data_IF_276636253283
#
_entry.id   IF_276636253283
#
_cell.length_a   1.000
_cell.length_b   1.000
_cell.length_c   1.000
_cell.angle_alpha   90.00
_cell.angle_beta   90.00
_cell.angle_gamma   90.00
#
_symmetry.space_group_name_H-M   'P 1'
#
loop_
_entity.id
_entity.type
_entity.pdbx_description
1 polymer ?
#
# COMPACT_ATOMS: atom_id res chain seq x y z
N UNK A 1 9.80 -3.78 -8.33
CA UNK A 1 10.47 -2.47 -7.44
C UNK A 1 9.65 -2.01 -8.06
N UNK A 2 8.71 -1.35 -6.78
CA UNK A 2 7.67 -0.65 -6.49
C UNK A 2 7.59 0.87 -6.65
N UNK A 3 8.91 1.38 -6.51
CA UNK A 3 9.48 2.68 -6.43
C UNK A 3 9.29 3.21 -7.78
N UNK A 4 8.14 4.41 -7.90
CA UNK A 4 7.83 4.87 -9.06
C UNK A 4 7.42 6.40 -8.83
N UNK A 5 7.48 7.33 -9.96
CA UNK A 5 6.57 8.50 -9.83
C UNK A 5 5.31 8.28 -9.44
N UNK A 6 5.21 9.05 -8.65
CA UNK A 6 3.44 8.92 -8.43
C UNK A 6 3.30 8.16 -6.79
N UNK A 7 4.26 7.21 -6.63
CA UNK A 7 4.13 6.30 -5.22
C UNK A 7 3.98 7.31 -3.89
N UNK A 8 3.75 8.33 -3.89
CA UNK A 8 3.97 9.44 -2.15
C UNK A 8 2.30 9.37 -2.55
N UNK A 9 1.42 9.36 -3.99
CA UNK A 9 0.39 9.91 -3.92
C UNK A 9 0.31 11.66 -3.82
N UNK A 10 1.33 12.19 -3.41
CA UNK A 10 1.96 13.80 -4.21
C UNK A 10 2.78 13.67 -5.62
N UNK A 11 1.38 14.74 -6.62
CA UNK A 11 1.62 14.82 -7.47
C UNK A 11 2.17 16.75 -8.16
N UNK A 12 2.88 16.80 -9.13
CA UNK A 12 3.09 18.19 -9.75
C UNK A 12 1.66 18.22 -10.84
N UNK A 13 0.49 18.77 -10.45
CA UNK A 13 -0.65 18.69 -10.49
C UNK A 13 -0.67 19.26 -12.08
N UNK A 14 0.13 19.71 -13.21
CA UNK A 14 0.64 20.05 -14.10
C UNK A 14 0.99 19.03 -14.88
N UNK A 15 1.47 18.09 -14.43
CA UNK A 15 1.70 17.07 -14.56
C UNK A 15 1.97 15.77 -14.59
N UNK A 16 0.39 15.88 -13.90
CA UNK A 16 -0.05 14.55 -13.45
C UNK A 16 -0.53 13.43 -14.32
N UNK A 17 -1.01 13.23 -15.66
CA UNK A 17 -1.43 12.50 -16.34
C UNK A 17 -2.85 12.28 -15.44
N UNK A 18 -3.25 11.09 -15.92
CA UNK A 18 -4.47 10.23 -15.33
C UNK A 18 -3.79 9.90 -14.14
N UNK A 19 -4.27 9.91 -12.95
CA UNK A 19 -3.98 9.08 -12.05
C UNK A 19 -5.13 7.68 -12.11
N UNK A 20 -4.45 6.42 -12.54
CA UNK A 20 -4.83 5.02 -12.25
C UNK A 20 -5.13 5.13 -10.64
N UNK A 21 -6.73 4.81 -10.01
CA UNK A 21 -7.20 5.01 -9.05
C UNK A 21 -7.57 3.33 -8.97
N UNK A 22 -7.31 2.91 -8.07
CA UNK A 22 -7.49 1.61 -7.86
C UNK A 22 -9.14 2.45 -6.45
N UNK A 23 -10.22 1.56 -7.12
CA UNK A 23 -11.41 2.36 -6.52
C UNK A 23 -11.56 1.88 -5.31
N UNK A 24 -12.23 1.94 -3.76
CA UNK A 24 -12.58 1.34 -2.81
C UNK A 24 -13.29 -0.17 -3.13
N UNK A 25 -14.08 0.15 -4.38
CA UNK A 25 -15.20 -1.13 -5.08
C UNK A 25 -13.91 -2.36 -5.61
N UNK A 26 -13.00 -1.90 -6.14
CA UNK A 26 -11.68 -3.00 -6.77
C UNK A 26 -10.78 -3.42 -5.46
N UNK A 27 -10.68 -2.27 -4.81
CA UNK A 27 -10.31 -2.46 -3.47
C UNK A 27 -10.41 -3.77 -2.65
N UNK A 28 -11.74 -3.47 -2.32
CA UNK A 28 -12.86 -4.58 -1.80
C UNK A 28 -13.06 -5.74 -2.70
N UNK A 29 -13.15 -5.99 -3.82
CA UNK A 29 -13.50 -7.16 -4.99
C UNK A 29 -12.03 -7.82 -4.45
N UNK A 30 -10.81 -7.14 -4.71
CA UNK A 30 -9.71 -7.87 -4.24
C UNK A 30 -9.40 -9.08 -3.01
N UNK A 31 -10.21 -7.70 -2.32
CA UNK A 31 -9.68 -8.34 -0.82
C UNK A 31 -10.76 -9.73 -0.63
N UNK A 32 -11.80 -9.70 -0.62
CA UNK A 32 -12.83 -10.65 -0.86
C UNK A 32 -12.41 -11.44 -1.58
N UNK A 33 -12.01 -11.15 -2.39
CA UNK A 33 -12.00 -12.71 -3.24
C UNK A 33 -10.39 -13.64 -3.00
N UNK A 34 -9.67 -12.87 -2.74
CA UNK A 34 -8.07 -13.46 -1.99
C UNK A 34 -8.68 -14.26 -0.54
N UNK A 35 -9.11 -13.30 0.15
CA UNK A 35 -9.17 -13.93 1.58
C UNK A 35 -10.19 -14.86 1.95
N UNK A 36 -11.01 -14.56 1.47
CA UNK A 36 -12.62 -16.06 1.53
C UNK A 36 -12.04 -16.92 1.52
N UNK A 37 -11.58 -17.56 0.23
CA UNK A 37 -10.91 -18.98 -0.28
C UNK A 37 -10.16 -19.71 1.09
N UNK A 38 -9.59 -18.60 1.60
CA UNK A 38 -8.43 -19.23 2.85
C UNK A 38 -9.01 -19.05 4.45
N UNK A 39 -10.24 -19.01 4.18
CA UNK A 39 -10.92 -18.69 5.15
C UNK A 39 -10.68 -17.72 6.12
N UNK A 40 -9.92 -16.46 5.88
CA UNK A 40 -10.18 -15.43 6.21
C UNK A 40 -11.08 -14.34 6.31
N UNK A 41 -11.61 -14.31 7.56
CA UNK A 41 -13.11 -13.19 7.95
C UNK A 41 -12.35 -11.44 7.36
N UNK A 42 -13.19 -10.66 6.64
CA UNK A 42 -12.74 -9.53 5.89
C UNK A 42 -13.42 -8.73 6.97
N UNK A 43 -12.81 -7.79 7.79
CA UNK A 43 -13.21 -6.59 8.52
C UNK A 43 -12.43 -4.87 8.07
N UNK A 44 -13.35 -3.98 8.87
CA UNK A 44 -12.62 -2.36 8.88
C UNK A 44 -11.97 -2.29 7.74
N UNK A 45 -12.70 -2.45 6.94
CA UNK A 45 -12.19 -1.70 5.41
C UNK A 45 -12.42 -0.45 5.28
N UNK A 46 -11.73 0.65 5.11
CA UNK A 46 -11.26 1.46 5.27
C UNK A 46 -10.98 2.36 3.68
N UNK A 47 -11.63 3.20 3.26
CA UNK A 47 -10.86 3.95 1.91
C UNK A 47 -9.86 4.87 2.62
N UNK A 48 -9.80 5.18 0.87
CA UNK A 48 -8.38 6.06 1.66
C UNK A 48 -8.81 7.80 1.34
N UNK A 49 -8.24 7.83 2.39
CA UNK A 49 -8.88 9.86 2.60
C UNK A 49 -7.91 10.51 2.15
N UNK A 50 -7.82 11.87 2.43
CA UNK A 50 -6.53 12.81 2.27
C UNK A 50 -5.41 12.43 3.00
N UNK A 51 -5.29 12.02 4.31
CA UNK A 51 -4.81 11.06 4.72
C UNK A 51 -5.53 9.50 5.44
N UNK A 52 -4.77 8.62 5.71
CA UNK A 52 -4.02 8.18 4.54
C UNK A 52 -4.41 8.00 3.11
N UNK A 53 -3.02 7.87 2.59
CA UNK A 53 -3.15 7.59 1.31
C UNK A 53 -3.18 6.48 0.46
N UNK A 54 -3.85 5.52 1.32
CA UNK A 54 -4.13 3.88 1.10
C UNK A 54 -5.58 3.53 1.45
N UNK A 55 -6.05 2.55 0.74
CA UNK A 55 -7.35 1.61 1.53
C UNK A 55 -6.80 0.65 2.10
N UNK A 56 -7.59 0.19 3.52
CA UNK A 56 -7.28 -1.01 3.97
C UNK A 56 -8.13 -2.17 4.52
N UNK A 57 -7.87 -3.29 5.36
CA UNK A 57 -8.84 -3.63 5.82
C UNK A 57 -8.60 -4.59 6.78
N UNK A 58 -8.80 -5.18 7.52
CA UNK A 58 -8.34 -6.06 8.79
C UNK A 58 -8.60 -7.99 7.91
N UNK A 59 -7.91 -8.38 8.04
CA UNK A 59 -7.98 -10.04 7.65
C UNK A 59 -8.10 -10.60 9.06
N UNK A 60 -8.81 -11.28 9.53
CA UNK A 60 -8.96 -12.50 10.93
C UNK A 60 -9.03 -13.72 10.38
N UNK A 61 -8.23 -14.92 11.03
CA UNK A 61 -8.65 -16.38 10.69
C UNK A 61 -7.98 -17.34 12.14
N UNK A 62 -8.83 -17.35 13.27
CA UNK A 62 -8.68 -17.78 14.26
C UNK A 62 -8.14 -16.24 15.39
N UNK A 63 -6.80 -17.27 15.58
CA UNK A 63 -5.69 -16.47 16.30
C UNK A 63 -4.54 -15.36 14.68
N UNK A 64 -4.76 -15.62 13.89
CA UNK A 64 -4.40 -14.97 13.45
C UNK A 64 -4.96 -13.46 12.78
N UNK A 65 -4.18 -12.89 13.00
CA UNK A 65 -4.93 -11.06 12.80
C UNK A 65 -3.67 -10.29 11.78
N UNK A 66 -3.50 -9.93 10.83
CA UNK A 66 -3.39 -9.07 9.50
C UNK A 66 -3.81 -7.92 9.07
N UNK A 67 -3.12 -6.78 8.57
CA UNK A 67 -4.41 -5.58 7.55
C UNK A 67 -3.67 -6.02 6.01
N UNK A 68 -4.35 -5.99 5.44
CA UNK A 68 -3.99 -5.79 3.73
C UNK A 68 -4.43 -4.14 3.45
N UNK A 69 -2.98 -3.91 2.80
CA UNK A 69 -3.01 -2.48 2.15
C UNK A 69 -3.60 -2.13 0.81
N UNK A 70 -4.07 -1.06 -0.24
CA UNK A 70 -4.26 -0.91 -1.39
C UNK A 70 -3.72 0.38 -1.71
N UNK A 71 -2.89 0.54 -2.60
CA UNK A 71 -2.45 1.59 -2.34
C UNK A 71 -3.26 2.39 -3.78
N UNK A 72 -3.66 3.50 -3.41
CA UNK A 72 -4.66 4.54 -4.13
C UNK A 72 -4.36 5.21 -5.14
N UNK A 73 -3.06 4.92 -5.80
CA UNK A 73 -2.76 5.43 -7.25
C UNK A 73 -2.58 4.37 -8.13
N UNK A 74 -2.18 3.23 -7.24
CA UNK A 74 -1.40 1.67 -8.89
C UNK A 74 -2.12 0.70 -7.87
N UNK A 75 -2.18 -0.25 -8.48
CA UNK A 75 -2.48 -1.76 -8.57
C UNK A 75 -1.13 -2.39 -7.54
N UNK A 76 -0.90 -2.08 -6.48
CA UNK A 76 0.22 -2.63 -5.49
C UNK A 76 -0.80 -3.02 -4.24
N UNK A 77 -0.27 -3.96 -3.90
CA UNK A 77 -0.82 -4.44 -2.35
C UNK A 77 0.16 -4.79 -1.47
N UNK A 78 -0.17 -4.44 -0.09
CA UNK A 78 1.29 -5.07 0.95
C UNK A 78 0.33 -5.47 2.23
N UNK A 79 0.87 -6.16 2.87
CA UNK A 79 0.84 -6.79 3.92
C UNK A 79 1.16 -6.22 5.52
N UNK A 80 0.72 -6.03 6.48
CA UNK A 80 1.08 -5.61 7.73
C UNK A 80 0.40 -6.09 8.85
N UNK A 81 1.28 -6.33 10.07
CA UNK A 81 0.20 -6.40 11.50
C UNK A 81 -1.18 -5.44 11.24
N UNK A 82 -1.91 -6.26 12.12
CA UNK A 82 -3.23 -5.26 12.50
C UNK A 82 -2.98 -3.44 12.93
N UNK A 83 -3.50 -3.00 11.36
CA UNK A 83 -2.79 -1.08 11.84
C UNK A 83 -3.23 -0.44 13.54
N UNK A 84 -2.68 0.10 13.83
CA UNK A 84 -2.75 0.60 15.14
C UNK A 84 -3.04 1.97 14.98
N UNK A 85 -4.05 2.40 14.68
CA UNK A 85 -4.79 3.77 14.27
C UNK A 85 -3.40 5.08 14.59
N UNK A 86 -3.43 4.81 16.57
CA UNK A 86 -2.67 5.84 17.18
C UNK A 86 -1.81 5.87 16.70
N UNK A 87 -1.04 5.32 16.32
CA UNK A 87 0.61 5.14 15.88
C UNK A 87 1.09 6.32 14.56
N UNK A 88 0.24 5.75 13.34
CA UNK A 88 0.60 5.67 11.77
C UNK A 88 1.68 4.90 11.27
N UNK A 89 2.01 4.11 12.17
CA UNK A 89 3.06 3.11 11.96
C UNK A 89 2.70 1.96 11.26
N UNK A 90 3.08 1.44 10.28
CA UNK A 90 2.78 0.19 9.31
C UNK A 90 4.49 -0.88 10.05
N UNK A 91 3.89 -2.00 10.25
CA UNK A 91 5.04 -3.41 10.89
C UNK A 91 4.31 -4.05 9.37
N UNK A 92 5.41 -3.93 7.98
CA UNK A 92 4.44 -4.71 7.17
C UNK A 92 5.62 -6.22 7.83
N UNK A 93 4.23 -7.51 6.88
CA UNK A 93 5.24 -8.29 6.76
C UNK A 93 4.29 -9.33 5.51
N UNK A 94 4.74 -9.98 5.14
CA UNK A 94 4.60 -11.35 4.18
C UNK A 94 3.55 -12.29 4.78
N UNK A 95 2.90 -12.97 3.46
CA UNK A 95 2.00 -13.75 3.66
C UNK A 95 1.37 -14.62 2.17
N UNK A 96 2.56 -15.66 2.40
CA UNK A 96 2.29 -16.54 1.35
C UNK A 96 1.40 -17.00 0.61
N UNK A 97 0.26 -17.44 1.58
CA UNK A 97 -0.86 -17.93 1.28
C UNK A 97 -1.92 -16.88 0.25
N UNK A 98 -1.64 -15.43 1.04
CA UNK A 98 -2.62 -14.69 0.52
C UNK A 98 -1.59 -13.90 -0.72
N UNK A 99 -0.24 -14.13 -0.82
CA UNK A 99 0.13 -13.65 -2.36
C UNK A 99 0.23 -14.58 -3.06
N UNK A 100 0.46 -15.88 -2.54
CA UNK A 100 -0.25 -16.58 -4.01
C UNK A 100 -1.35 -16.84 -4.44
N UNK A 101 -2.49 -16.53 -3.49
CA UNK A 101 -4.18 -16.27 -3.78
C UNK A 101 -3.88 -15.05 -4.79
N UNK A 102 -3.64 -13.76 -4.35
CA UNK A 102 -3.35 -12.62 -5.07
C UNK A 102 -2.97 -12.46 -6.53
N UNK A 103 -1.48 -13.26 -6.48
CA UNK A 103 -1.36 -13.33 -8.09
C UNK A 103 -1.51 -14.17 -8.94
N UNK A 104 -2.32 -15.64 -8.32
CA UNK A 104 -3.29 -16.46 -9.28
C UNK A 104 -4.63 -15.49 -9.41
N UNK A 105 -5.11 -15.00 -9.15
CA UNK A 105 -6.04 -14.32 -9.29
C UNK A 105 -6.48 -12.80 -10.02
N UNK A 106 -5.15 -12.20 -9.89
CA UNK A 106 -4.88 -10.55 -10.07
C UNK A 106 -3.52 -10.74 -10.38
N UNK A 107 -2.87 -11.04 -11.50
CA UNK A 107 -1.65 -11.08 -12.14
C UNK A 107 -1.34 -9.92 -11.99
N UNK A 108 -2.29 -8.81 -12.59
CA UNK A 108 -1.65 -7.23 -13.01
C UNK A 108 -1.26 -6.39 -11.29
N UNK A 109 -1.80 -7.21 -10.12
CA UNK A 109 -1.55 -6.66 -9.26
C UNK A 109 -0.10 -6.65 -8.68
N UNK A 110 0.74 -5.82 -8.27
CA UNK A 110 2.29 -6.01 -7.32
C UNK A 110 1.72 -6.03 -6.20
N UNK A 111 1.70 -7.42 -5.61
CA UNK A 111 2.30 -7.86 -4.26
C UNK A 111 3.30 -7.35 -3.62
N UNK A 112 3.71 -6.20 -3.01
CA UNK A 112 4.72 -5.53 -2.11
C UNK A 112 5.49 -6.57 -1.42
N UNK A 113 6.38 -7.03 -0.93
CA UNK A 113 7.16 -7.74 0.08
C UNK A 113 8.12 -7.07 1.02
N UNK A 114 7.99 -7.74 1.84
CA UNK A 114 8.68 -6.79 3.59
C UNK A 114 9.98 -6.10 3.08
N UNK A 115 10.56 -6.87 2.40
CA UNK A 115 11.90 -6.67 1.82
C UNK A 115 12.20 -5.85 1.31
N UNK A 116 11.25 -5.32 -0.21
CA UNK A 116 11.20 -4.05 -0.88
C UNK A 116 10.08 -3.12 -0.06
N UNK A 117 9.77 -2.89 1.19
CA UNK A 117 8.92 -1.95 1.86
C UNK A 117 9.49 -1.48 2.89
N UNK A 118 10.66 -2.51 3.57
CA UNK A 118 11.54 -2.26 4.59
C UNK A 118 12.63 -1.25 4.25
N UNK A 119 13.40 -1.49 3.17
CA UNK A 119 14.63 -1.08 2.94
C UNK A 119 14.40 0.61 2.74
N UNK A 120 15.64 1.38 2.78
CA UNK A 120 15.89 2.50 3.10
C UNK A 120 15.59 3.03 1.16
N UNK A 121 14.49 4.29 0.89
CA UNK A 121 15.28 5.06 -0.23
C UNK A 121 16.37 5.84 -1.01
N UNK A 122 16.83 5.24 -1.52
CA UNK A 122 18.03 5.27 -2.40
C UNK A 122 18.11 6.71 -3.31
N UNK A 123 19.11 6.67 -3.82
CA UNK A 123 19.40 8.50 -4.62
C UNK A 123 18.89 8.01 -5.86
N UNK A 124 18.93 6.49 -6.38
CA UNK A 124 18.31 5.93 -7.58
C UNK A 124 16.22 6.57 -7.39
N UNK A 125 16.05 5.97 -6.33
CA UNK A 125 14.81 5.99 -6.29
C UNK A 125 14.01 7.64 -6.30
N UNK A 126 15.22 8.43 -5.37
CA UNK A 126 14.48 9.51 -5.27
C UNK A 126 14.48 10.43 -6.55
N UNK A 127 15.47 9.98 -7.53
CA UNK A 127 15.59 10.68 -8.92
C UNK A 127 14.41 9.99 -9.58
N UNK A 128 13.63 9.07 -9.87
CA UNK A 128 12.56 8.61 -10.47
C UNK A 128 11.33 9.30 -9.70
N UNK A 129 10.99 9.77 -8.63
CA UNK A 129 10.22 10.53 -8.04
C UNK A 129 10.43 12.00 -8.85
N UNK A 130 9.14 12.58 -9.04
CA UNK A 130 8.89 13.71 -8.87
C UNK A 130 9.31 15.06 -8.65
N UNK A 131 9.26 16.08 -8.46
CA UNK A 131 9.92 17.53 -7.95
C UNK A 131 8.74 17.52 -6.09
N UNK A 132 7.61 17.40 -6.63
CA UNK A 132 6.38 16.88 -5.50
C UNK A 132 6.48 16.41 -4.66
N UNK A 133 6.67 15.22 -5.22
CA UNK A 133 7.19 13.87 -4.46
C UNK A 133 8.83 14.22 -3.26
N UNK A 134 9.86 14.41 -4.27
CA UNK A 134 11.10 14.80 -3.20
C UNK A 134 10.28 15.37 -2.59
N UNK A 135 10.15 17.06 -2.49
CA UNK A 135 9.95 17.87 -1.14
C UNK A 135 9.42 16.97 -0.42
N UNK A 136 8.50 16.32 -0.29
CA UNK A 136 7.39 15.44 0.77
C UNK A 136 8.32 15.01 1.02
N UNK A 137 9.30 14.15 0.18
CA UNK A 137 10.19 12.98 0.76
C UNK A 137 11.36 13.88 1.97
N UNK A 138 11.87 14.75 1.56
CA UNK A 138 12.50 15.78 2.57
C UNK A 138 11.60 16.78 3.76
N UNK A 139 10.59 16.75 3.70
CA UNK A 139 9.74 17.09 4.58
C UNK A 139 9.65 16.05 5.55
N UNK A 140 8.84 14.86 5.38
CA UNK A 140 8.30 14.08 6.13
C UNK A 140 9.55 13.07 6.71
N UNK A 141 10.99 12.47 5.82
CA UNK A 141 11.70 11.97 6.30
C UNK A 141 11.40 10.54 6.26
N UNK A 142 10.56 9.77 5.29
CA UNK A 142 10.15 8.33 5.70
C UNK A 142 11.34 7.26 5.82
N UNK A 143 11.36 6.76 6.63
CA UNK A 143 12.46 5.59 7.24
C UNK A 143 13.01 4.38 5.98
N UNK A 144 11.66 4.22 5.19
CA UNK A 144 11.71 3.18 4.22
C UNK A 144 10.37 3.33 3.13
N UNK A 145 10.66 2.84 2.13
CA UNK A 145 10.36 2.88 0.85
C UNK A 145 8.78 2.90 1.10
N UNK A 146 8.08 1.75 2.26
CA UNK A 146 6.51 1.76 2.84
C UNK A 146 6.19 2.44 3.38
N UNK A 147 7.09 3.45 3.90
CA UNK A 147 6.64 4.47 4.62
C UNK A 147 6.67 5.94 3.53
N UNK A 148 6.83 5.81 2.34
CA UNK A 148 6.64 6.60 1.51
C UNK A 148 5.51 6.07 0.74
N UNK A 149 5.12 4.96 0.59
CA UNK A 149 4.12 4.49 -0.71
C UNK A 149 3.10 4.56 0.25
N UNK A 150 2.77 4.40 1.89
CA UNK A 150 1.83 3.70 2.57
C UNK A 150 1.59 5.24 3.54
N UNK A 151 1.47 5.91 3.37
CA UNK A 151 1.83 7.45 4.33
C UNK A 151 0.44 7.97 5.37
N UNK A 152 0.45 8.83 5.99
CA UNK A 152 -0.63 9.70 6.68
C UNK A 152 -0.30 10.69 6.27
N UNK A 153 0.82 11.76 5.36
CA UNK A 153 1.58 13.05 4.74
C UNK A 153 0.13 14.12 4.41
N UNK A 154 -0.10 14.71 4.69
CA UNK A 154 -0.72 16.20 4.82
C UNK A 154 -0.08 16.92 3.62
#
# INVERSE_FOLDING_TARGET
>A
MIVRRGITSFFNWDDRGPIPEIGIAEFKSIVYAAATPLGYTVSDVSERGVTPNFHSALLTNGDTALSILGHSTYPIVAFSEPLELLSCEIRFIDSDPLTQQLATLFPNVTIATTAELDRNLTDTDLAILDTSEREQVKYWQPQSVGNAAFNWWD
#
